data_IF_770559751734
#
_entry.id   IF_770559751734
#
_cell.length_a   1.000
_cell.length_b   1.000
_cell.length_c   1.000
_cell.angle_alpha   90.00
_cell.angle_beta   90.00
_cell.angle_gamma   90.00
#
_symmetry.space_group_name_H-M   'P 1'
#
loop_
_entity.id
_entity.type
_entity.pdbx_description
1 polymer ?
#
# COMPACT_ATOMS: atom_id res chain seq x y z
N UNK A 1 -10.01 -2.12 -7.89
CA UNK A 1 -8.45 -1.67 -8.62
C UNK A 1 -7.69 -2.55 -7.68
N UNK A 2 -6.85 -2.54 -8.64
CA UNK A 2 -5.39 -3.36 -7.53
C UNK A 2 -4.86 -2.51 -7.15
N UNK A 3 -3.93 -2.98 -6.06
CA UNK A 3 -2.79 -1.84 -5.22
C UNK A 3 -1.88 -2.24 -5.06
N UNK A 4 -0.76 -2.13 -5.09
CA UNK A 4 0.69 -2.84 -4.73
C UNK A 4 0.72 -1.77 -3.03
N UNK A 5 1.35 -2.52 -1.96
CA UNK A 5 1.86 -1.62 -0.81
C UNK A 5 3.27 -2.27 -0.97
N UNK A 6 3.82 -1.14 -0.79
CA UNK A 6 5.74 -1.61 -0.52
C UNK A 6 5.92 -1.40 0.71
N UNK A 7 6.70 -2.31 1.47
CA UNK A 7 7.23 -2.66 2.92
C UNK A 7 9.08 -2.25 2.47
N UNK A 8 9.52 -1.45 4.25
CA UNK A 8 10.69 -1.06 4.13
C UNK A 8 11.42 -2.27 4.37
N UNK A 9 11.35 -3.32 4.12
CA UNK A 9 12.48 -4.65 3.70
C UNK A 9 12.31 -5.29 2.43
N UNK A 10 11.63 -4.23 1.19
CA UNK A 10 11.93 -4.68 0.05
C UNK A 10 10.40 -5.65 -0.38
N UNK A 11 9.72 -6.04 0.68
CA UNK A 11 8.73 -6.97 -0.15
C UNK A 11 7.37 -6.33 -0.43
N UNK A 12 6.76 -6.62 -0.99
CA UNK A 12 6.01 -6.33 -1.84
C UNK A 12 4.41 -6.94 -1.38
N UNK A 13 3.25 -6.29 -0.80
CA UNK A 13 2.00 -6.81 -1.27
C UNK A 13 1.16 -6.36 -2.07
N UNK A 14 0.45 -7.53 -2.69
CA UNK A 14 -0.32 -7.61 -3.73
C UNK A 14 -1.59 -7.55 -3.62
N UNK A 15 -2.99 -6.34 -3.39
CA UNK A 15 -4.03 -6.04 -3.14
C UNK A 15 -5.18 -6.18 -4.61
N UNK A 16 -5.84 -7.55 -4.66
CA UNK A 16 -6.46 -7.32 -5.88
C UNK A 16 -7.76 -7.52 -5.50
N UNK A 17 -8.81 -6.14 -6.31
CA UNK A 17 -9.94 -5.41 -6.13
C UNK A 17 -9.91 -4.84 -4.95
N UNK A 18 -9.01 -4.59 -4.31
CA UNK A 18 -9.05 -3.90 -2.90
C UNK A 18 -9.88 -2.55 -2.82
N UNK A 19 -10.62 -2.34 -1.89
CA UNK A 19 -11.24 -0.82 -1.83
C UNK A 19 -10.65 -0.57 -0.73
N UNK A 20 -10.42 0.51 -0.67
CA UNK A 20 -9.54 1.60 0.04
C UNK A 20 -10.86 2.62 0.51
N UNK A 21 -11.40 3.07 1.69
CA UNK A 21 -11.70 3.94 2.19
C UNK A 21 -10.09 5.28 2.63
N UNK A 22 -9.94 5.61 1.64
CA UNK A 22 -8.84 6.64 2.10
C UNK A 22 -8.88 7.98 3.10
N UNK A 23 -10.71 8.23 3.67
CA UNK A 23 -10.61 9.10 5.19
C UNK A 23 -10.18 8.04 6.06
N UNK A 24 -10.61 6.70 6.27
CA UNK A 24 -10.56 5.88 6.74
C UNK A 24 -8.80 5.63 7.35
N UNK A 25 -9.00 5.12 6.05
CA UNK A 25 -6.82 4.85 6.02
C UNK A 25 -6.44 5.92 6.30
N UNK A 26 -6.19 6.93 5.80
CA UNK A 26 -5.74 8.28 6.39
C UNK A 26 -5.66 8.40 7.75
N UNK A 27 -7.05 8.53 8.62
CA UNK A 27 -7.19 8.84 10.21
C UNK A 27 -6.10 7.60 10.69
N UNK A 28 -6.45 6.36 10.35
CA UNK A 28 -5.43 5.07 10.71
C UNK A 28 -4.18 5.18 10.85
N UNK A 29 -3.42 5.92 9.99
CA UNK A 29 -2.57 6.03 9.53
C UNK A 29 -1.58 7.10 10.66
N UNK A 30 -2.65 8.14 10.52
CA UNK A 30 -2.13 9.51 11.43
C UNK A 30 -2.40 8.86 13.08
N UNK A 31 -3.14 8.38 13.39
CA UNK A 31 -3.25 7.75 14.84
C UNK A 31 -2.08 7.09 15.38
N UNK A 32 -1.32 7.66 16.20
CA UNK A 32 -0.48 7.69 17.03
C UNK A 32 -0.61 6.44 17.95
N UNK A 33 -1.96 6.32 18.02
CA UNK A 33 -2.17 5.34 18.79
C UNK A 33 -2.46 3.79 18.30
N UNK A 34 -2.13 3.68 16.70
CA UNK A 34 -2.58 2.67 16.10
C UNK A 34 -1.20 2.65 15.39
N UNK A 35 -0.88 0.85 15.84
CA UNK A 35 0.69 0.41 15.59
C UNK A 35 0.49 -0.49 14.34
N UNK A 36 -0.50 -1.44 14.22
CA UNK A 36 -1.23 -2.53 13.26
C UNK A 36 -1.94 -1.47 12.92
N UNK A 37 -2.49 -2.15 10.91
CA UNK A 37 -3.26 -1.82 10.70
C UNK A 37 -3.37 -3.48 9.84
N UNK A 38 -5.30 -3.26 8.91
CA UNK A 38 -5.47 -4.33 8.64
C UNK A 38 -5.21 -4.05 7.09
N UNK A 39 -4.73 -4.66 6.22
CA UNK A 39 -4.71 -4.23 4.11
C UNK A 39 -5.31 -5.78 3.91
N UNK A 40 -5.99 -6.00 3.11
CA UNK A 40 -6.37 -7.11 2.74
C UNK A 40 -6.85 -8.22 4.11
N UNK A 41 -6.26 -9.18 3.96
CA UNK A 41 -6.33 -10.88 5.00
C UNK A 41 -5.31 -10.54 6.00
N UNK A 42 -4.13 -9.48 5.68
CA UNK A 42 -3.12 -9.44 6.86
C UNK A 42 -3.12 -8.37 7.68
N UNK A 43 -2.47 -8.22 8.49
CA UNK A 43 -2.15 -7.39 9.54
C UNK A 43 -0.74 -6.85 9.43
N UNK A 44 -0.43 -5.75 9.34
CA UNK A 44 1.07 -5.24 9.20
C UNK A 44 1.07 -3.70 10.26
N UNK A 45 2.45 -3.59 10.09
CA UNK A 45 2.63 -3.05 11.29
C UNK A 45 2.72 -1.50 10.43
N UNK A 46 1.94 -0.39 10.87
CA UNK A 46 1.94 0.77 10.24
C UNK A 46 3.43 1.62 9.55
N UNK A 47 4.41 0.98 10.59
CA UNK A 47 5.61 1.69 10.66
C UNK A 47 7.10 1.09 9.15
N UNK A 48 5.94 -0.01 8.94
CA UNK A 48 6.97 -0.77 7.68
C UNK A 48 6.70 -0.22 6.26
N UNK A 49 5.27 0.60 6.22
CA UNK A 49 4.66 0.77 5.22
C UNK A 49 5.95 1.62 4.33
N UNK A 50 6.11 2.02 3.81
CA UNK A 50 6.88 2.77 2.48
C UNK A 50 5.66 3.50 1.49
N UNK A 51 4.91 2.63 1.08
CA UNK A 51 3.74 3.31 0.38
C UNK A 51 2.64 2.22 -0.15
N UNK A 52 1.49 2.88 -0.72
CA UNK A 52 0.61 2.57 -1.04
C UNK A 52 -0.10 2.97 -2.29
N UNK A 53 0.33 2.31 -3.54
CA UNK A 53 0.01 2.47 -4.91
C UNK A 53 -0.84 1.72 -5.83
N UNK A 54 -1.78 2.84 -6.62
CA UNK A 54 -2.56 1.84 -7.44
C UNK A 54 -1.46 1.48 -8.54
N UNK A 55 -1.70 -0.03 -8.65
CA UNK A 55 -0.85 -0.87 -9.35
C UNK A 55 -0.71 -0.60 -10.90
N UNK A 56 -1.54 -0.16 -11.60
CA UNK A 56 -1.54 0.62 -12.84
C UNK A 56 -0.55 1.70 -13.13
N UNK A 57 -0.21 2.32 -12.34
CA UNK A 57 0.77 3.48 -12.23
C UNK A 57 1.89 2.97 -12.22
N UNK A 58 1.96 1.43 -11.78
CA UNK A 58 3.61 0.88 -11.45
C UNK A 58 3.84 0.03 -12.76
N UNK A 59 3.08 0.08 -13.20
CA UNK A 59 3.28 -1.22 -15.11
C UNK A 59 3.74 0.41 -16.05
N UNK A 60 3.01 1.33 -16.03
CA UNK A 60 3.23 2.31 -16.58
C UNK A 60 4.64 3.18 -16.63
N UNK A 61 5.09 3.11 -15.11
CA UNK A 61 6.89 3.53 -14.40
C UNK A 61 8.12 2.57 -15.40
N UNK A 62 7.74 1.30 -15.47
CA UNK A 62 8.68 0.80 -15.87
C UNK A 62 9.07 0.46 -17.39
N UNK A 63 7.46 0.91 -17.95
CA UNK A 63 7.38 1.09 -19.72
C UNK A 63 8.54 2.10 -20.07
N UNK A 64 9.03 3.41 -19.20
CA UNK A 64 9.87 4.76 -19.32
C UNK A 64 11.15 4.55 -19.20
N UNK A 65 11.66 3.24 -18.95
CA UNK A 65 13.09 3.04 -18.76
C UNK A 65 13.68 2.44 -19.54
N UNK A 66 13.10 1.31 -20.80
CA UNK A 66 12.97 1.03 -21.98
C UNK A 66 13.60 2.03 -23.25
N UNK A 67 13.75 2.94 -23.45
CA UNK A 67 13.86 4.04 -24.01
C UNK A 67 15.15 4.75 -24.24
#
# INVERSE_FOLDING_TARGET
MDYQVQLNNGQTLNLKDYKFDSAALKAELNDQRINFISIGDVIISKHTILSIVPKKLIEGAEQQIED
#
